data_IF_198172166576
#
_entry.id   IF_198172166576
#
_cell.length_a   1.000
_cell.length_b   1.000
_cell.length_c   1.000
_cell.angle_alpha   90.00
_cell.angle_beta   90.00
_cell.angle_gamma   90.00
#
_symmetry.space_group_name_H-M   'P 1'
#
loop_
_entity.id
_entity.type
_entity.pdbx_description
1 polymer ?
#
# COMPACT_ATOMS: atom_id res chain seq x y z
N UNK A 1 3.11 -5.21 -2.99
CA UNK A 1 4.30 -4.81 -2.25
C UNK A 1 4.11 -4.47 -0.60
N UNK A 2 3.94 -6.05 -0.07
CA UNK A 2 3.81 -5.16 1.51
C UNK A 2 4.53 -6.32 2.39
N UNK A 3 5.84 -6.69 2.00
CA UNK A 3 6.49 -7.67 2.55
C UNK A 3 7.29 -7.03 3.64
N UNK A 4 7.71 -6.46 3.83
CA UNK A 4 9.03 -5.57 4.67
C UNK A 4 8.64 -4.59 5.78
N UNK A 5 7.16 -4.50 5.76
CA UNK A 5 6.64 -3.65 7.01
C UNK A 5 5.09 -4.29 7.50
N UNK A 6 4.98 -3.91 9.01
CA UNK A 6 3.72 -4.11 9.40
C UNK A 6 2.92 -3.61 10.35
N UNK A 7 1.74 -2.72 9.80
CA UNK A 7 0.77 -2.34 10.55
C UNK A 7 0.20 -2.94 12.25
N UNK A 8 0.75 -2.53 13.46
CA UNK A 8 0.01 -3.31 14.37
C UNK A 8 -1.03 -2.45 15.10
N UNK A 9 -2.07 -3.23 15.03
CA UNK A 9 -3.46 -3.65 15.49
C UNK A 9 -3.18 -2.41 17.06
N UNK A 10 -2.86 -2.63 17.94
CA UNK A 10 -2.77 -1.62 19.00
C UNK A 10 -2.78 -0.26 18.91
N UNK A 11 -1.70 0.22 17.94
CA UNK A 11 -1.18 1.68 17.95
C UNK A 11 -1.31 2.42 16.33
N UNK A 12 -1.48 1.20 15.31
CA UNK A 12 -1.74 1.54 13.76
C UNK A 12 -0.46 2.43 13.51
N UNK A 13 0.79 2.43 14.19
CA UNK A 13 2.04 2.30 13.61
C UNK A 13 2.59 1.19 12.86
N UNK A 14 2.99 1.93 11.55
CA UNK A 14 3.95 0.72 10.84
C UNK A 14 5.40 0.54 11.06
N UNK A 15 5.68 -0.84 11.25
CA UNK A 15 6.94 -1.21 11.63
C UNK A 15 7.77 -1.52 10.46
N UNK A 16 8.78 -1.16 10.58
CA UNK A 16 9.45 -2.48 9.15
C UNK A 16 10.37 -4.06 9.90
N UNK A 17 10.67 -5.28 9.24
CA UNK A 17 10.69 -6.22 10.07
C UNK A 17 12.10 -6.08 10.64
N UNK A 18 12.94 -4.85 10.04
CA UNK A 18 14.21 -5.10 10.89
C UNK A 18 13.80 -4.45 12.40
N UNK A 19 13.05 -3.19 12.39
CA UNK A 19 12.66 -2.48 13.57
C UNK A 19 12.20 -3.76 14.59
N UNK A 20 11.81 -4.19 13.64
CA UNK A 20 10.74 -5.38 15.04
C UNK A 20 11.99 -6.85 15.48
N UNK A 21 12.63 -6.56 14.37
CA UNK A 21 13.96 -7.94 14.73
C UNK A 21 14.54 -7.18 15.88
N UNK A 22 15.33 -6.21 15.39
CA UNK A 22 16.21 -5.86 16.36
C UNK A 22 15.78 -5.01 17.79
N UNK A 23 13.99 -4.95 18.14
CA UNK A 23 13.34 -4.80 19.00
C UNK A 23 13.54 -6.32 19.76
N UNK A 24 13.00 -7.21 19.40
CA UNK A 24 12.94 -8.82 19.89
C UNK A 24 14.71 -9.19 20.20
N UNK A 25 15.66 -8.83 19.59
CA UNK A 25 16.94 -8.99 20.03
C UNK A 25 17.21 -7.95 21.82
N UNK A 26 16.48 -6.77 21.89
CA UNK A 26 16.87 -6.60 23.00
C UNK A 26 15.39 -6.88 24.24
N UNK A 27 14.82 -7.92 23.70
CA UNK A 27 13.69 -8.31 24.70
C UNK A 27 12.82 -7.95 24.64
N UNK A 28 12.05 -7.02 23.84
CA UNK A 28 10.86 -6.75 23.58
C UNK A 28 10.20 -7.48 22.58
N UNK A 29 8.75 -8.08 23.92
CA UNK A 29 8.21 -9.16 23.33
C UNK A 29 6.89 -8.50 22.75
N UNK A 30 6.47 -7.25 22.69
CA UNK A 30 5.53 -6.44 22.17
C UNK A 30 5.79 -5.25 20.98
N UNK A 31 4.75 -4.72 21.00
CA UNK A 31 4.93 -3.44 19.99
C UNK A 31 5.89 -2.58 20.18
N UNK A 32 6.73 -2.28 19.08
CA UNK A 32 8.29 -1.54 19.19
C UNK A 32 7.62 0.24 19.81
N UNK A 33 6.44 0.32 19.44
CA UNK A 33 5.63 1.85 19.67
C UNK A 33 4.92 2.21 21.07
N UNK A 34 4.37 1.18 21.46
CA UNK A 34 3.13 1.84 22.41
C UNK A 34 3.52 0.33 23.40
N UNK A 35 4.55 -0.73 23.36
CA UNK A 35 4.76 -1.81 24.10
C UNK A 35 3.72 -2.76 24.42
N UNK A 36 2.60 -2.61 24.29
CA UNK A 36 1.26 -3.04 24.50
C UNK A 36 1.21 -4.41 23.29
N UNK A 37 1.65 -5.61 24.10
CA UNK A 37 1.58 -7.24 24.17
C UNK A 37 0.66 -7.57 22.42
N UNK A 38 1.49 -8.47 21.67
CA UNK A 38 0.51 -8.62 20.34
C UNK A 38 -0.28 -9.06 20.61
N UNK A 39 -1.60 -9.35 19.81
CA UNK A 39 -2.48 -9.79 20.45
C UNK A 39 -2.45 -11.54 20.34
N UNK A 40 -2.78 -12.10 20.98
CA UNK A 40 -2.75 -13.63 20.77
C UNK A 40 -3.57 -14.38 19.71
N UNK A 41 -4.86 -13.71 19.44
CA UNK A 41 -5.26 -14.72 18.52
C UNK A 41 -6.62 -13.30 17.64
N UNK A 42 -7.37 -13.65 16.45
CA UNK A 42 -7.99 -12.59 15.79
C UNK A 42 -8.81 -11.73 16.49
N UNK A 43 -9.34 -12.44 17.41
CA UNK A 43 -10.47 -11.72 18.08
C UNK A 43 -9.69 -10.69 18.64
N UNK A 44 -8.81 -11.07 19.47
CA UNK A 44 -8.12 -9.81 20.38
C UNK A 44 -7.63 -9.10 19.47
N UNK A 45 -7.24 -9.30 18.08
CA UNK A 45 -6.92 -8.15 17.06
C UNK A 45 -7.79 -7.57 16.70
N UNK A 46 -9.05 -7.68 16.63
CA UNK A 46 -10.24 -7.06 15.75
C UNK A 46 -10.38 -6.26 16.73
N UNK A 47 -10.76 -6.73 18.19
CA UNK A 47 -10.90 -5.36 19.45
C UNK A 47 -10.03 -4.52 19.50
N UNK A 48 -8.77 -4.83 19.20
CA UNK A 48 -7.82 -3.64 19.33
C UNK A 48 -7.79 -2.93 17.70
N UNK A 49 -8.30 -3.11 16.85
CA UNK A 49 -8.91 -2.36 15.55
C UNK A 49 -10.03 -1.35 16.32
N UNK A 50 -10.95 -2.39 16.18
CA UNK A 50 -12.56 -1.66 17.04
C UNK A 50 -12.36 -0.06 17.50
N UNK A 51 -11.58 -0.36 18.87
CA UNK A 51 -10.86 0.68 19.83
C UNK A 51 -9.88 1.69 18.79
N UNK A 52 -9.38 1.39 17.94
CA UNK A 52 -9.49 2.11 16.82
C UNK A 52 -9.77 2.78 16.56
N UNK A 53 -11.08 2.53 15.75
CA UNK A 53 -12.41 2.74 14.84
C UNK A 53 -12.88 3.56 15.39
N UNK A 54 -13.27 3.08 16.81
CA UNK A 54 -14.03 3.98 17.82
C UNK A 54 -13.59 5.56 17.86
N UNK A 55 -12.05 5.66 17.78
CA UNK A 55 -11.08 6.74 18.35
C UNK A 55 -10.94 7.72 16.56
N UNK A 56 -11.49 7.12 15.58
CA UNK A 56 -11.74 7.46 14.39
C UNK A 56 -10.56 7.94 13.75
N UNK A 57 -9.63 6.64 14.24
CA UNK A 57 -7.84 6.48 13.11
C UNK A 57 -8.60 6.03 11.98
N UNK A 58 -8.18 6.79 11.06
CA UNK A 58 -8.34 6.42 9.41
C UNK A 58 -7.72 5.14 8.66
N UNK A 59 -6.67 5.00 9.48
CA UNK A 59 -5.61 3.93 9.29
C UNK A 59 -6.39 2.76 9.92
N UNK A 60 -7.03 2.50 10.84
CA UNK A 60 -7.49 1.50 11.36
C UNK A 60 -8.87 1.36 10.75
N UNK A 61 -9.81 2.53 10.25
CA UNK A 61 -10.79 2.09 9.81
C UNK A 61 -10.73 1.69 8.56
N UNK A 62 -9.44 1.66 8.01
CA UNK A 62 -9.06 1.54 6.46
C UNK A 62 -8.79 0.10 6.23
N UNK A 63 -8.30 -0.65 7.84
CA UNK A 63 -7.56 -1.88 8.29
C UNK A 63 -8.75 -2.36 8.31
N UNK A 64 -9.89 -2.36 8.84
CA UNK A 64 -11.02 -3.05 9.16
C UNK A 64 -12.11 -3.14 7.37
N UNK A 65 -11.81 -2.25 7.32
CA UNK A 65 -12.53 -2.14 5.58
C UNK A 65 -11.71 -3.57 4.71
N UNK A 66 -10.55 -3.31 5.05
CA UNK A 66 -9.71 -4.48 4.26
C UNK A 66 -9.79 -6.30 5.25
N UNK A 67 -10.55 -6.31 6.28
CA UNK A 67 -10.61 -7.42 7.14
C UNK A 67 -12.71 -7.97 6.94
N UNK A 68 -13.31 -6.52 6.51
CA UNK A 68 -14.48 -6.95 5.56
C UNK A 68 -14.25 -7.84 4.61
N UNK A 69 -13.66 -6.88 3.85
CA UNK A 69 -13.73 -7.49 2.20
C UNK A 69 -12.75 -8.62 2.11
N UNK A 70 -11.90 -9.17 3.06
CA UNK A 70 -11.70 -10.67 2.82
C UNK A 70 -11.92 -12.08 3.71
N UNK A 71 -13.20 -11.79 4.55
CA UNK A 71 -13.18 -12.24 5.53
C UNK A 71 -12.34 -13.04 6.46
N UNK A 72 -11.56 -11.91 7.16
CA UNK A 72 -10.74 -12.62 8.10
C UNK A 72 -10.67 -11.79 9.65
N UNK A 73 -10.21 -12.29 10.51
CA UNK A 73 -10.59 -12.39 11.67
C UNK A 73 -11.58 -12.77 12.37
N UNK A 74 -12.47 -13.60 12.16
CA UNK A 74 -13.72 -14.28 12.00
C UNK A 74 -14.58 -13.18 11.60
N UNK A 75 -14.54 -12.41 11.02
CA UNK A 75 -15.47 -11.71 10.16
C UNK A 75 -16.25 -12.23 9.12
N UNK A 76 -17.25 -12.69 8.31
CA UNK A 76 -18.03 -13.15 7.26
C UNK A 76 -17.09 -12.02 6.26
N UNK A 77 -17.16 -12.86 4.83
CA UNK A 77 -16.77 -11.54 4.00
C UNK A 77 -17.94 -10.56 3.50
N UNK A 78 -17.60 -8.94 3.48
CA UNK A 78 -18.51 -8.20 3.51
C UNK A 78 -18.20 -6.84 2.34
N UNK A 79 -18.14 -7.08 1.17
CA UNK A 79 -17.72 -5.98 0.27
C UNK A 79 -18.39 -4.88 0.69
N UNK A 80 -19.19 -4.52 0.56
CA UNK A 80 -20.15 -3.58 0.89
C UNK A 80 -20.16 -2.64 2.35
N UNK A 81 -19.51 -3.59 3.35
CA UNK A 81 -19.45 -2.70 4.47
C UNK A 81 -18.03 -2.59 4.09
N UNK A 82 -17.00 -2.64 3.67
CA UNK A 82 -15.99 -2.87 3.10
C UNK A 82 -15.96 -1.16 2.76
N UNK A 83 -16.52 -1.10 1.49
CA UNK A 83 -16.65 0.41 1.07
C UNK A 83 -16.88 1.11 1.85
N UNK A 84 -18.20 0.85 2.66
CA UNK A 84 -18.72 2.01 3.77
C UNK A 84 -17.12 2.82 4.78
N UNK A 85 -17.02 1.53 4.80
CA UNK A 85 -15.47 1.76 5.85
C UNK A 85 -14.19 2.61 4.94
N UNK A 86 -14.05 2.88 4.15
CA UNK A 86 -13.60 2.89 3.40
C UNK A 86 -13.86 4.08 2.40
N UNK A 87 -14.94 4.35 1.93
CA UNK A 87 -15.51 5.83 1.71
C UNK A 87 -15.27 6.68 3.41
N UNK A 88 -15.97 5.99 4.72
CA UNK A 88 -15.43 6.78 5.67
C UNK A 88 -14.33 7.19 6.27
N UNK A 89 -12.83 6.03 5.36
CA UNK A 89 -11.59 6.29 5.99
C UNK A 89 -11.05 7.36 5.48
N UNK A 90 -11.50 7.36 4.11
CA UNK A 90 -10.84 8.63 2.65
C UNK A 90 -11.10 10.03 3.28
N UNK A 91 -13.17 10.00 3.53
CA UNK A 91 -13.19 11.64 4.34
C UNK A 91 -12.03 11.42 5.85
N UNK A 92 -11.95 10.32 6.54
CA UNK A 92 -10.61 10.64 7.84
C UNK A 92 -9.26 11.09 7.44
N UNK A 93 -9.05 10.87 5.76
CA UNK A 93 -7.96 11.19 5.35
C UNK A 93 -6.97 10.04 4.83
N UNK A 94 -7.39 9.42 4.87
CA UNK A 94 -6.50 7.73 4.84
C UNK A 94 -6.82 7.82 2.87
N UNK A 95 -5.12 7.43 2.89
CA UNK A 95 -4.70 7.62 1.88
C UNK A 95 -4.73 6.23 0.90
N UNK A 96 -4.73 5.19 1.70
CA UNK A 96 -4.96 3.40 1.39
C UNK A 96 -6.10 3.44 1.58
N UNK A 97 -6.81 3.97 1.83
CA UNK A 97 -8.79 4.03 1.80
C UNK A 97 -9.14 4.44 0.09
N UNK A 98 -8.23 5.50 0.10
CA UNK A 98 -8.38 6.06 -1.58
C UNK A 98 -8.37 5.09 -2.61
N UNK A 99 -7.05 4.58 -2.79
CA UNK A 99 -6.24 3.34 -3.38
C UNK A 99 -7.59 2.29 -3.26
N UNK A 100 -8.23 1.74 -2.29
CA UNK A 100 -8.83 0.92 -2.54
C UNK A 100 -10.21 1.10 -2.89
N UNK A 101 -10.71 1.76 -2.77
CA UNK A 101 -11.59 2.78 -3.23
C UNK A 101 -12.03 2.86 -5.44
N UNK A 102 -10.25 3.54 -5.30
CA UNK A 102 -10.38 3.39 -6.86
C UNK A 102 -10.31 2.02 -7.58
N UNK A 103 -9.58 1.14 -7.01
CA UNK A 103 -9.60 -0.52 -7.36
C UNK A 103 -11.28 -0.89 -7.58
N UNK A 104 -12.18 -0.64 -6.51
CA UNK A 104 -13.50 -1.45 -6.46
C UNK A 104 -14.00 -0.65 -7.55
N UNK A 105 -14.58 0.90 -7.82
CA UNK A 105 -14.73 1.47 -8.96
C UNK A 105 -14.27 1.43 -10.10
N UNK A 106 -13.11 1.32 -10.32
CA UNK A 106 -12.56 0.79 -11.49
C UNK A 106 -12.76 -0.69 -12.39
N UNK A 107 -12.65 -2.20 -10.96
CA UNK A 107 -12.83 -3.07 -11.59
C UNK A 107 -14.32 -3.78 -11.63
N UNK A 108 -14.97 -2.79 -11.19
CA UNK A 108 -16.99 -2.86 -10.91
C UNK A 108 -17.18 -4.54 -10.18
N UNK A 109 -16.15 -5.22 -9.76
CA UNK A 109 -16.27 -6.55 -9.38
C UNK A 109 -17.54 -6.46 -8.12
N UNK A 110 -18.06 -5.75 -7.12
CA UNK A 110 -18.98 -5.77 -6.33
C UNK A 110 -19.97 -4.50 -6.57
N UNK A 111 -19.18 -3.49 -7.22
CA UNK A 111 -20.32 -2.29 -7.04
C UNK A 111 -20.57 -1.76 -8.91
N UNK A 112 -21.24 -1.22 -9.67
CA UNK A 112 -21.41 -0.50 -10.68
C UNK A 112 -20.06 -0.07 -11.04
N UNK A 113 -19.38 -0.49 -12.52
CA UNK A 113 -18.15 0.46 -12.66
C UNK A 113 -17.91 1.60 -13.09
N UNK A 114 -17.28 2.56 -12.54
CA UNK A 114 -17.24 3.69 -12.64
C UNK A 114 -15.78 4.16 -12.39
N UNK A 115 -15.62 3.52 -14.18
CA UNK A 115 -13.49 4.29 -14.00
C UNK A 115 -13.47 5.51 -13.96
N UNK A 116 -14.11 6.23 -14.45
CA UNK A 116 -13.75 7.90 -13.69
C UNK A 116 -13.94 8.13 -12.34
N UNK A 117 -14.58 7.55 -11.13
CA UNK A 117 -14.58 7.61 -10.21
C UNK A 117 -13.72 7.30 -9.92
N UNK A 118 -13.40 6.19 -9.78
CA UNK A 118 -12.22 5.46 -9.50
C UNK A 118 -10.66 6.24 -9.81
N UNK A 119 -10.56 6.52 -11.14
CA UNK A 119 -9.09 7.40 -11.64
C UNK A 119 -9.30 8.04 -10.45
N UNK A 120 -10.12 8.70 -10.11
CA UNK A 120 -10.26 10.41 -9.06
C UNK A 120 -9.81 9.64 -7.74
N UNK A 121 -9.97 8.76 -7.15
CA UNK A 121 -9.42 8.43 -5.50
C UNK A 121 -8.37 8.21 -6.04
N UNK A 122 -7.70 7.31 -7.07
CA UNK A 122 -6.03 7.18 -7.39
C UNK A 122 -5.62 8.46 -7.66
N UNK A 123 -6.56 9.19 -8.40
CA UNK A 123 -5.36 10.72 -8.23
C UNK A 123 -4.90 11.30 -7.24
N UNK A 124 -5.87 11.47 -6.19
CA UNK A 124 -6.13 12.11 -4.96
C UNK A 124 -5.07 11.44 -4.01
N UNK A 125 -5.23 9.94 -4.09
CA UNK A 125 -4.19 9.14 -3.70
C UNK A 125 -2.66 9.35 -3.41
N UNK A 126 -2.64 9.27 -5.10
CA UNK A 126 -1.46 9.45 -5.48
C UNK A 126 -0.73 10.78 -5.54
N UNK A 127 -1.46 12.08 -5.16
CA UNK A 127 -0.89 13.54 -5.19
C UNK A 127 -0.29 13.37 -3.82
N UNK A 128 -1.18 12.15 -2.92
CA UNK A 128 -0.68 12.31 -1.76
C UNK A 128 0.63 11.32 -1.35
N UNK A 129 1.52 10.67 -2.56
CA UNK A 129 2.16 9.58 -2.57
C UNK A 129 2.52 8.26 -2.35
N UNK A 130 0.95 7.76 -3.06
CA UNK A 130 0.74 6.72 -2.84
C UNK A 130 0.98 5.90 -4.06
N UNK A 131 2.06 5.25 -3.85
CA UNK A 131 3.13 4.72 -5.05
C UNK A 131 2.17 3.45 -5.76
N UNK A 132 1.10 2.85 -5.43
CA UNK A 132 0.21 1.73 -5.91
C UNK A 132 -0.94 2.63 -6.61
N UNK A 133 -1.48 3.97 -6.60
CA UNK A 133 -2.19 4.45 -6.91
C UNK A 133 -1.71 4.83 -8.48
N UNK A 134 -0.57 5.85 -8.03
CA UNK A 134 0.35 6.26 -9.10
C UNK A 134 0.75 4.98 -10.37
N UNK A 135 0.61 4.16 -9.87
CA UNK A 135 1.53 2.91 -10.92
C UNK A 135 0.05 2.34 -11.29
N UNK A 136 -0.91 2.43 -11.16
CA UNK A 136 -2.54 2.18 -11.56
C UNK A 136 -3.12 3.50 -12.74
N UNK A 137 -2.38 4.56 -12.32
CA UNK A 137 -2.96 5.57 -13.21
C UNK A 137 -2.12 5.44 -14.32
N UNK A 138 -0.51 5.12 -14.52
CA UNK A 138 -0.08 4.72 -15.59
C UNK A 138 -0.22 3.62 -16.14
N UNK A 139 -1.52 2.11 -15.68
CA UNK A 139 -1.82 1.33 -16.29
C UNK A 139 -2.80 1.68 -17.44
N UNK A 140 -4.13 3.06 -16.42
CA UNK A 140 -5.10 3.68 -17.15
C UNK A 140 -4.38 3.95 -18.34
N UNK A 141 -3.44 5.06 -18.58
CA UNK A 141 -2.70 5.46 -19.10
C UNK A 141 -1.94 5.04 -20.67
N UNK A 142 -1.57 3.67 -19.95
CA UNK A 142 -0.91 2.57 -20.83
C UNK A 142 -3.03 2.22 -21.89
N UNK A 143 -3.51 1.99 -21.28
CA UNK A 143 -4.60 1.23 -21.44
C UNK A 143 -5.06 1.85 -22.93
N UNK A 144 -5.10 3.23 -22.23
CA UNK A 144 -5.72 4.34 -23.23
C UNK A 144 -4.68 4.71 -24.53
N UNK A 145 -3.45 4.20 -24.42
CA UNK A 145 -2.42 4.75 -25.34
C UNK A 145 -1.65 5.68 -25.10
N UNK A 146 -1.41 6.05 -24.02
CA UNK A 146 -0.93 7.57 -23.97
C UNK A 146 0.62 6.88 -23.40
N UNK A 147 1.41 7.06 -24.32
CA UNK A 147 2.55 6.04 -23.37
C UNK A 147 3.64 6.96 -22.73
N UNK A 148 3.68 8.50 -23.74
CA UNK A 148 4.50 9.61 -22.64
C UNK A 148 3.78 9.81 -21.15
N UNK A 149 2.67 9.70 -21.05
CA UNK A 149 1.77 9.92 -19.59
C UNK A 149 1.93 8.56 -18.65
N UNK A 150 1.97 7.30 -19.11
CA UNK A 150 2.34 6.24 -18.71
C UNK A 150 3.36 6.57 -17.98
N UNK A 151 5.42 6.69 -19.01
CA UNK A 151 6.24 6.67 -18.39
C UNK A 151 6.02 7.67 -16.90
N UNK A 152 5.34 8.47 -17.39
CA UNK A 152 5.59 10.14 -16.51
C UNK A 152 4.85 9.13 -14.95
N UNK A 153 4.03 8.40 -15.00
CA UNK A 153 3.26 7.38 -13.73
C UNK A 153 4.35 6.82 -13.28
N UNK A 154 4.81 5.82 -14.03
CA UNK A 154 5.82 4.57 -13.95
C UNK A 154 6.88 5.28 -13.30
N UNK A 155 7.50 6.42 -13.03
CA UNK A 155 8.74 7.34 -13.45
C UNK A 155 8.45 7.60 -11.87
N UNK A 156 7.72 8.15 -11.64
CA UNK A 156 7.40 8.72 -10.31
C UNK A 156 7.10 7.49 -9.31
N UNK A 157 6.53 6.60 -9.34
CA UNK A 157 6.36 5.38 -8.81
C UNK A 157 7.81 4.44 -8.70
N UNK A 158 8.73 3.94 -9.69
CA UNK A 158 9.59 3.52 -9.73
C UNK A 158 10.67 4.20 -8.96
N UNK A 159 10.60 5.61 -8.94
CA UNK A 159 11.77 6.58 -8.25
C UNK A 159 11.33 6.43 -6.52
N UNK A 160 9.99 5.85 -6.43
CA UNK A 160 9.65 5.66 -4.52
C UNK A 160 9.96 4.04 -4.40
N UNK A 161 10.33 3.31 -5.41
CA UNK A 161 10.90 1.73 -5.24
C UNK A 161 9.67 1.18 -5.23
N UNK A 162 9.04 1.31 -6.48
CA UNK A 162 7.89 0.42 -7.04
C UNK A 162 8.49 -0.19 -8.35
N UNK A 163 8.79 -1.63 -7.74
CA UNK A 163 9.85 -2.51 -8.93
C UNK A 163 8.83 -3.16 -9.88
N UNK A 164 7.77 -3.04 -10.28
CA UNK A 164 6.74 -3.27 -10.92
C UNK A 164 6.36 -2.10 -11.73
N UNK A 165 6.50 -0.95 -11.53
CA UNK A 165 6.73 0.14 -12.31
C UNK A 165 8.01 0.10 -13.27
N UNK A 166 9.02 -0.09 -12.48
CA UNK A 166 10.26 -0.31 -13.15
C UNK A 166 10.05 -1.38 -14.17
N UNK A 167 10.07 -2.24 -13.93
CA UNK A 167 9.57 -3.30 -14.87
C UNK A 167 8.97 -3.36 -15.56
N UNK A 168 7.67 -2.70 -15.71
CA UNK A 168 6.91 -1.79 -16.92
C UNK A 168 7.62 -0.74 -17.81
N UNK A 169 8.54 0.37 -17.12
CA UNK A 169 8.92 0.85 -18.31
C UNK A 169 10.31 0.34 -18.82
N UNK A 170 10.71 -1.50 -18.54
CA UNK A 170 11.63 -1.74 -18.93
C UNK A 170 11.04 -2.50 -20.23
N UNK A 171 9.69 -2.83 -20.36
CA UNK A 171 8.91 -3.51 -21.05
C UNK A 171 8.40 -2.58 -22.38
N UNK A 172 8.32 -1.09 -21.72
CA UNK A 172 7.73 -0.30 -23.02
C UNK A 172 9.35 0.47 -23.39
N UNK A 173 10.91 0.26 -22.89
CA UNK A 173 12.13 0.46 -23.89
C UNK A 173 12.05 -0.92 -24.85
N UNK A 174 11.41 -2.35 -24.33
CA UNK A 174 11.59 -3.10 -24.82
C UNK A 174 10.55 -2.89 -26.22
N UNK A 175 9.30 -2.50 -26.43
CA UNK A 175 8.33 -2.15 -27.23
C UNK A 175 8.89 -0.90 -28.25
N UNK A 176 9.32 0.00 -27.85
CA UNK A 176 10.01 1.08 -28.60
C UNK A 176 9.19 2.54 -27.91
N UNK A 177 8.10 2.45 -26.95
CA UNK A 177 7.52 3.39 -25.98
C UNK A 177 8.47 4.02 -25.48
N UNK A 178 9.15 3.82 -24.64
CA UNK A 178 10.06 4.46 -23.83
C UNK A 178 11.10 4.78 -24.32
N UNK A 179 11.89 5.69 -24.33
CA UNK A 179 13.72 5.74 -24.66
C UNK A 179 14.69 5.73 -23.50
N UNK A 180 15.75 5.13 -24.13
CA UNK A 180 17.21 4.50 -23.34
C UNK A 180 17.11 5.09 -22.29
N UNK A 181 16.96 6.88 -22.30
CA UNK A 181 17.38 7.83 -21.36
C UNK A 181 16.12 7.45 -20.31
N UNK A 182 14.92 7.38 -20.41
CA UNK A 182 14.12 7.12 -19.69
C UNK A 182 13.97 5.62 -19.30
N UNK A 183 14.17 4.78 -19.42
CA UNK A 183 14.64 3.55 -18.88
C UNK A 183 15.50 3.53 -18.08
N UNK A 184 16.67 4.52 -18.43
CA UNK A 184 18.18 4.52 -17.21
C UNK A 184 17.88 5.36 -16.11
N UNK A 185 16.87 6.53 -16.14
CA UNK A 185 16.25 7.19 -15.35
C UNK A 185 15.88 6.47 -13.93
N UNK A 186 14.56 5.99 -14.91
CA UNK A 186 14.26 4.80 -13.90
C UNK A 186 15.00 3.92 -13.29
N UNK A 187 15.99 3.49 -13.69
CA UNK A 187 16.72 2.46 -12.78
C UNK A 187 17.65 3.18 -12.12
N UNK A 188 17.76 4.07 -12.05
CA UNK A 188 18.73 4.85 -11.41
C UNK A 188 17.76 5.94 -10.07
N UNK A 189 16.73 5.71 -10.54
CA UNK A 189 16.28 6.24 -9.15
C UNK A 189 15.23 5.70 -8.40
N UNK A 190 14.75 4.13 -8.86
CA UNK A 190 14.87 2.75 -8.20
C UNK A 190 16.10 2.54 -7.19
N UNK A 191 17.00 2.71 -7.83
CA UNK A 191 18.51 2.31 -6.95
C UNK A 191 18.37 3.22 -5.56
N UNK A 192 18.40 4.46 -5.84
CA UNK A 192 18.59 5.78 -5.12
C UNK A 192 17.54 5.05 -4.06
N UNK A 193 15.89 5.09 -4.42
CA UNK A 193 15.46 4.62 -3.45
C UNK A 193 15.47 3.26 -2.56
N UNK A 194 16.22 2.17 -2.98
CA UNK A 194 15.95 1.21 -2.31
C UNK A 194 17.40 0.91 -1.20
N UNK A 195 18.68 2.34 -1.87
CA UNK A 195 19.68 2.42 -0.67
C UNK A 195 19.41 3.13 0.23
N UNK A 196 18.22 4.35 -0.32
CA UNK A 196 18.23 5.45 0.61
C UNK A 196 17.52 4.50 2.23
N UNK A 197 16.74 2.95 1.83
CA UNK A 197 15.88 2.63 2.67
C UNK A 197 16.80 1.38 2.74
N UNK A 198 17.85 1.35 2.55
CA UNK A 198 18.96 0.39 2.77
C UNK A 198 19.17 0.17 4.93
N UNK A 199 18.89 -0.98 5.34
CA UNK A 199 19.78 -0.82 6.73
C UNK A 199 19.96 -2.18 7.26
N UNK A 200 21.35 -2.23 8.19
CA UNK A 200 21.65 -3.92 8.43
C UNK A 200 20.74 -4.57 8.91
N UNK A 201 19.56 -3.77 9.53
CA UNK A 201 18.30 -4.65 10.44
C UNK A 201 17.72 -5.49 9.25
N UNK A 202 17.39 -4.47 8.40
CA UNK A 202 15.94 -4.55 7.25
C UNK A 202 17.04 -5.87 6.77
N UNK A 203 17.96 -5.95 6.08
CA UNK A 203 18.80 -6.85 5.41
C UNK A 203 18.84 -8.18 6.34
N UNK A 204 19.47 -7.89 7.28
CA UNK A 204 19.63 -9.12 8.75
C UNK A 204 17.86 -9.81 8.41
N UNK A 205 16.81 -9.09 9.07
CA UNK A 205 15.56 -9.53 8.85
C UNK A 205 15.50 -10.45 7.08
N UNK A 206 15.58 -9.33 6.05
CA UNK A 206 14.89 -10.52 5.12
C UNK A 206 16.12 -11.80 5.19
N UNK A 207 17.10 -11.92 5.49
CA UNK A 207 17.92 -13.41 5.53
C UNK A 207 17.40 -13.95 6.26
N UNK A 208 16.95 -13.57 7.35
CA UNK A 208 15.85 -14.62 8.39
C UNK A 208 14.54 -14.82 8.14
N UNK A 209 14.10 -14.68 7.36
CA UNK A 209 12.71 -15.00 6.61
C UNK A 209 11.52 -14.07 7.40
N UNK A 210 11.67 -12.81 8.02
CA UNK A 210 11.15 -11.60 8.78
C UNK A 210 9.82 -10.93 8.40
#
# INVERSE_FOLDING_TARGET
>A
MANHSTRNACCMKRVCNGCRLAARRRGLRGCPFCRTPFPADGASTLAMIQKRVEKRDADAVTLLGHKYHKGRLGLAKNVTRAMELWTEAAELGSVDAHCELGIVYYTGDVVEEDKPRGIQHWQQAAMKGHVSSRHNLGIVEYQNGNHQLTVQHWMISAKMGYEKSLNNIKQMFKDGHATKAQYAEALLGYRDAVEEMRSPQREEAKRLGF
#
